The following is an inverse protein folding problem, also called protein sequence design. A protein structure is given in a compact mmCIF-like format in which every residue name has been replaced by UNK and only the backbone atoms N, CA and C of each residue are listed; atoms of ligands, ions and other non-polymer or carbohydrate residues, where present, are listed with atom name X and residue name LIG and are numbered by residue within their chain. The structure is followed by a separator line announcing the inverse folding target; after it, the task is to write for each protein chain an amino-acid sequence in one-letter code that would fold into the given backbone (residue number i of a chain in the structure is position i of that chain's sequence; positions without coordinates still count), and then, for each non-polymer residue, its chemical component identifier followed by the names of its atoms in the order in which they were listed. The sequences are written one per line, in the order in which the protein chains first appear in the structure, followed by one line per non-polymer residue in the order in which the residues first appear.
data_IF_547514931060
#
_entry.id   IF_547514931060
#
_cell.length_a   1.000
_cell.length_b   1.000
_cell.length_c   1.000
_cell.angle_alpha   90.00
_cell.angle_beta   90.00
_cell.angle_gamma   90.00
#
_symmetry.space_group_name_H-M   'P 1'
#
loop_
_entity.id
_entity.type
_entity.pdbx_description
1 polymer ?
#
# COMPACT_ATOMS: atom_id res chain seq x y z
N UNK A 1 -18.70 -17.28 -23.51
CA UNK A 1 -17.54 -17.56 -22.80
C UNK A 1 -18.33 -16.80 -21.38
N UNK A 2 -17.95 -17.57 -20.46
CA UNK A 2 -18.77 -17.67 -19.22
C UNK A 2 -18.18 -16.16 -18.87
N UNK A 3 -19.25 -15.25 -18.19
CA UNK A 3 -18.54 -14.07 -17.77
C UNK A 3 -17.66 -14.01 -16.34
N UNK A 4 -17.82 -15.01 -15.67
CA UNK A 4 -17.22 -15.48 -14.28
C UNK A 4 -16.04 -15.67 -14.90
N UNK A 5 -15.29 -15.94 -15.88
CA UNK A 5 -14.18 -16.42 -16.96
C UNK A 5 -13.11 -15.01 -16.85
N UNK A 6 -13.78 -13.85 -16.80
CA UNK A 6 -13.68 -12.57 -17.02
C UNK A 6 -13.61 -12.04 -15.44
N UNK A 7 -13.92 -12.36 -14.75
CA UNK A 7 -13.28 -11.82 -13.28
C UNK A 7 -12.37 -11.08 -13.21
N UNK A 8 -11.65 -10.18 -13.39
CA UNK A 8 -10.41 -10.05 -13.27
C UNK A 8 -9.77 -10.23 -12.26
N UNK A 9 -8.70 -11.16 -12.08
CA UNK A 9 -7.86 -11.03 -10.59
C UNK A 9 -6.69 -9.64 -11.42
N UNK A 10 -6.77 -8.47 -11.51
CA UNK A 10 -6.16 -7.21 -11.95
C UNK A 10 -4.51 -7.36 -11.82
N UNK A 11 -4.42 -8.35 -10.65
CA UNK A 11 -2.81 -9.28 -10.75
C UNK A 11 -2.34 -9.48 -11.69
N UNK A 12 -3.18 -10.46 -12.07
CA UNK A 12 -2.72 -11.61 -12.64
C UNK A 12 -1.99 -11.34 -14.31
N UNK A 13 -2.75 -10.65 -14.82
CA UNK A 13 -2.19 -9.47 -16.29
C UNK A 13 -1.13 -8.73 -15.57
N UNK A 14 -0.70 -8.33 -14.85
CA UNK A 14 0.45 -7.78 -13.96
C UNK A 14 1.48 -8.70 -14.05
N UNK A 15 1.53 -10.13 -12.86
CA UNK A 15 2.52 -10.71 -12.58
C UNK A 15 3.04 -11.57 -13.87
N UNK A 16 1.98 -11.80 -14.84
CA UNK A 16 2.42 -12.25 -16.34
C UNK A 16 3.14 -11.84 -16.91
N UNK A 17 2.81 -10.16 -17.42
CA UNK A 17 4.14 -9.25 -17.59
C UNK A 17 5.24 -9.22 -17.04
N UNK A 18 4.91 -9.57 -15.52
CA UNK A 18 6.36 -9.18 -15.15
C UNK A 18 7.14 -10.69 -14.91
N UNK A 19 6.62 -11.58 -15.02
CA UNK A 19 7.20 -12.88 -14.79
C UNK A 19 7.85 -13.25 -16.57
N UNK A 20 7.39 -12.93 -17.84
CA UNK A 20 8.09 -12.66 -18.79
C UNK A 20 9.13 -11.75 -19.11
N UNK A 21 9.75 -11.04 -18.18
CA UNK A 21 10.56 -9.97 -18.26
C UNK A 21 11.64 -10.29 -16.71
N UNK A 22 11.85 -10.73 -15.87
CA UNK A 22 11.99 -11.47 -14.65
C UNK A 22 11.46 -12.72 -14.12
N UNK A 23 13.06 -13.63 -14.42
CA UNK A 23 12.62 -15.51 -14.36
C UNK A 23 12.49 -15.35 -12.29
N UNK A 24 13.23 -14.52 -11.69
CA UNK A 24 12.99 -14.59 -10.08
C UNK A 24 12.84 -13.29 -9.63
N UNK A 25 11.92 -13.46 -8.73
CA UNK A 25 11.35 -11.92 -8.58
C UNK A 25 9.92 -11.95 -7.84
N UNK A 26 9.97 -11.21 -6.36
CA UNK A 26 8.82 -10.53 -5.69
C UNK A 26 7.86 -9.93 -6.68
N UNK A 27 6.99 -10.18 -6.93
CA UNK A 27 6.26 -8.95 -7.86
C UNK A 27 5.30 -8.20 -6.27
N UNK A 28 5.36 -6.76 -6.25
CA UNK A 28 4.40 -6.10 -5.80
C UNK A 28 4.06 -5.15 -5.83
N UNK A 29 2.67 -5.54 -6.13
CA UNK A 29 1.55 -3.92 -6.66
C UNK A 29 0.83 -3.26 -5.41
N UNK A 30 1.28 -2.19 -4.95
CA UNK A 30 0.55 -1.68 -3.77
C UNK A 30 -0.46 -0.30 -4.22
N UNK A 31 -2.03 -0.75 -4.71
CA UNK A 31 -3.23 0.08 -4.67
C UNK A 31 -3.27 0.87 -3.50
N UNK A 32 -4.02 1.29 -3.89
CA UNK A 32 -5.05 2.06 -2.60
C UNK A 32 -5.41 1.81 -1.66
N UNK A 33 -6.15 0.52 -1.78
CA UNK A 33 -6.70 -0.30 -0.96
C UNK A 33 -6.08 -1.53 -0.45
N UNK A 34 -5.60 -2.21 -1.22
CA UNK A 34 -4.52 -3.54 -0.85
C UNK A 34 -3.24 -3.53 -1.89
N UNK A 35 -2.36 -4.51 -1.38
CA UNK A 35 -1.06 -4.74 -1.97
C UNK A 35 -1.10 -6.24 -2.34
N UNK A 36 -1.01 -6.63 -3.23
CA UNK A 36 -0.66 -8.02 -3.71
C UNK A 36 0.94 -8.13 -3.79
N UNK A 37 0.96 -9.25 -3.09
CA UNK A 37 2.34 -10.00 -2.94
C UNK A 37 2.94 -11.33 -3.68
N UNK A 38 3.72 -11.00 -4.96
CA UNK A 38 2.92 -12.16 -6.03
C UNK A 38 4.68 -13.18 -6.05
N UNK A 39 4.81 -14.42 -5.60
CA UNK A 39 6.48 -14.79 -5.88
C UNK A 39 6.55 -15.24 -7.45
N UNK A 40 7.17 -15.03 -8.19
CA UNK A 40 7.38 -15.37 -9.63
C UNK A 40 8.84 -16.27 -9.56
N UNK A 41 9.20 -17.44 -9.97
CA UNK A 41 10.20 -18.31 -9.89
C UNK A 41 10.20 -19.22 -11.38
N UNK A 42 11.30 -18.85 -12.07
CA UNK A 42 11.80 -19.26 -13.06
C UNK A 42 10.25 -18.72 -14.03
N UNK A 43 10.19 -17.75 -14.40
CA UNK A 43 9.15 -17.09 -15.29
C UNK A 43 7.63 -17.68 -14.78
N UNK A 44 7.59 -18.67 -13.56
CA UNK A 44 6.44 -19.22 -13.50
C UNK A 44 5.85 -18.11 -12.09
N UNK A 45 4.16 -18.10 -12.23
CA UNK A 45 3.72 -17.27 -11.52
C UNK A 45 3.44 -18.40 -10.24
N UNK A 46 3.50 -18.27 -8.69
CA UNK A 46 3.67 -19.18 -7.51
C UNK A 46 2.39 -18.65 -6.61
N UNK A 47 1.34 -18.09 -7.15
CA UNK A 47 0.87 -17.22 -6.33
C UNK A 47 -0.18 -18.07 -6.20
N UNK A 48 -0.90 -18.23 -4.84
CA UNK A 48 -2.01 -19.07 -4.79
C UNK A 48 -3.41 -18.15 -5.54
N UNK A 49 -4.56 -19.06 -6.04
CA UNK A 49 -5.55 -18.60 -6.54
C UNK A 49 -6.63 -17.99 -6.43
N UNK A 50 -6.98 -18.02 -4.89
CA UNK A 50 -8.25 -17.45 -4.50
C UNK A 50 -7.88 -16.40 -3.21
N UNK A 51 -8.46 -15.51 -3.45
CA UNK A 51 -8.07 -14.29 -2.51
C UNK A 51 -8.08 -15.22 -1.03
N UNK A 52 -8.73 -16.16 -0.93
CA UNK A 52 -8.78 -16.09 1.06
C UNK A 52 -7.40 -17.33 1.05
N UNK A 53 -7.17 -17.74 -0.27
CA UNK A 53 -5.60 -18.29 0.36
C UNK A 53 -4.54 -17.27 0.50
N UNK A 54 -4.65 -16.60 -0.72
CA UNK A 54 -3.87 -15.62 -1.01
C UNK A 54 -3.79 -14.90 0.66
N UNK A 55 -4.68 -14.53 1.04
CA UNK A 55 -5.37 -13.72 2.49
C UNK A 55 -4.10 -14.43 3.38
N UNK A 56 -4.41 -15.78 3.75
CA UNK A 56 -3.84 -16.68 4.63
C UNK A 56 -2.46 -17.02 4.27
N UNK A 57 -1.79 -17.04 3.11
CA UNK A 57 0.14 -17.01 2.76
C UNK A 57 0.57 -15.67 3.03
N UNK A 58 -0.41 -14.57 3.24
CA UNK A 58 0.00 -13.12 2.86
C UNK A 58 0.34 -12.41 1.66
N UNK A 59 0.02 -13.23 0.61
CA UNK A 59 0.20 -12.50 -0.63
C UNK A 59 -0.47 -12.18 -1.51
N UNK A 60 -2.13 -11.40 -0.26
CA UNK A 60 -2.75 -10.45 -0.59
C UNK A 60 -2.79 -9.65 1.03
N UNK A 61 -2.40 -8.74 0.91
CA UNK A 61 -2.78 -7.49 2.24
C UNK A 61 -3.94 -6.50 1.80
N UNK A 62 -4.78 -6.51 2.65
CA UNK A 62 -5.55 -5.56 2.91
C UNK A 62 -5.17 -3.93 3.54
N UNK A 63 -4.75 -3.95 2.92
CA UNK A 63 -3.50 -2.29 3.05
C UNK A 63 -2.71 -2.08 2.12
N UNK A 64 -3.55 -0.34 1.63
CA UNK A 64 -2.93 0.10 0.55
C UNK A 64 -2.57 1.28 0.73
N UNK A 65 -2.17 2.72 0.19
CA UNK A 65 -1.47 3.57 0.55
C UNK A 65 -2.26 4.96 0.50
N UNK A 66 -3.89 4.92 0.19
CA UNK A 66 -4.91 5.53 0.55
C UNK A 66 -6.14 5.39 1.76
N UNK A 67 -6.71 4.11 1.31
CA UNK A 67 -7.88 3.90 1.50
C UNK A 67 -8.12 3.13 3.20
N UNK A 68 -6.83 2.87 3.90
CA UNK A 68 -7.37 1.45 4.93
C UNK A 68 -7.12 2.17 6.25
N UNK A 69 -8.34 2.30 6.82
CA UNK A 69 -8.45 2.12 8.17
C UNK A 69 -7.33 1.98 9.55
N UNK A 70 -6.48 3.56 9.69
CA UNK A 70 -5.44 3.57 10.53
C UNK A 70 -5.92 2.46 11.96
N UNK A 71 -6.94 2.09 12.11
CA UNK A 71 -7.36 0.84 13.47
C UNK A 71 -7.22 -0.41 12.89
N UNK A 72 -6.74 -0.77 11.46
CA UNK A 72 -6.76 -1.85 11.42
C UNK A 72 -5.44 -2.15 10.61
N UNK A 73 -4.40 -1.26 10.77
CA UNK A 73 -2.71 -1.24 10.69
C UNK A 73 -2.52 -0.96 12.27
N UNK A 74 -2.85 -0.81 13.22
CA UNK A 74 -2.56 -0.39 14.80
C UNK A 74 -3.22 -0.72 15.55
N UNK A 75 -3.04 -0.84 16.67
CA UNK A 75 -4.19 -1.74 17.74
C UNK A 75 -3.87 -0.55 18.76
N UNK A 76 -2.48 -0.25 19.27
CA UNK A 76 -2.43 1.47 20.14
C UNK A 76 -1.08 1.70 19.29
N UNK A 77 -0.61 3.34 20.07
CA UNK A 77 0.23 4.31 19.76
C UNK A 77 1.07 4.59 20.47
N UNK A 78 2.26 5.12 20.26
CA UNK A 78 3.29 5.99 21.39
C UNK A 78 2.98 7.51 21.70
N UNK A 79 2.23 7.99 22.40
CA UNK A 79 2.76 9.66 22.12
C UNK A 79 3.17 9.89 23.16
N UNK A 80 3.41 11.37 23.14
CA UNK A 80 4.46 12.20 24.16
C UNK A 80 5.80 11.65 24.46
N UNK A 81 5.76 10.79 25.51
CA UNK A 81 7.40 10.41 26.17
C UNK A 81 7.19 9.09 25.89
N UNK A 82 7.09 8.23 24.47
CA UNK A 82 6.58 7.24 24.75
C UNK A 82 5.56 6.21 25.13
N UNK A 83 4.44 7.04 25.41
CA UNK A 83 3.30 6.35 26.63
C UNK A 83 2.79 5.68 25.82
N UNK A 84 2.11 4.25 25.89
CA UNK A 84 1.56 3.39 25.32
C UNK A 84 -0.10 3.74 25.27
N UNK A 85 -0.61 4.28 24.46
CA UNK A 85 -2.16 4.88 23.73
C UNK A 85 -2.85 3.76 22.91
N UNK A 86 -3.86 3.31 23.61
CA UNK A 86 -4.83 2.29 22.93
C UNK A 86 -5.51 3.14 22.09
N UNK A 87 -6.11 2.48 20.60
CA UNK A 87 -6.69 3.58 19.56
C UNK A 87 -8.25 3.49 19.42
N UNK A 88 -9.12 4.22 19.47
CA UNK A 88 -10.27 4.09 18.59
C UNK A 88 -10.26 3.24 17.87
N UNK A 89 -11.44 2.48 17.83
CA UNK A 89 -11.59 1.58 16.45
C UNK A 89 -12.91 2.34 15.38
N UNK A 90 -13.07 3.64 15.73
CA UNK A 90 -13.66 4.23 14.31
C UNK A 90 -12.78 4.49 13.11
N UNK A 91 -13.89 4.98 12.21
CA UNK A 91 -13.28 5.31 10.91
C UNK A 91 -12.91 6.83 11.20
N UNK A 92 -11.62 7.16 11.86
CA UNK A 92 -10.97 8.80 12.21
C UNK A 92 -9.98 9.14 11.02
N UNK A 93 -9.25 8.03 10.69
CA UNK A 93 -8.00 8.38 9.78
C UNK A 93 -8.22 7.61 9.13
N UNK A 94 -7.47 7.67 8.19
CA UNK A 94 -6.90 6.49 7.08
C UNK A 94 -5.19 6.64 6.72
N UNK A 95 -4.82 5.62 6.01
CA UNK A 95 -3.71 5.48 5.12
C UNK A 95 -3.21 6.88 4.59
N UNK A 96 -4.14 7.28 3.85
CA UNK A 96 -3.85 8.60 2.81
C UNK A 96 -3.63 9.90 3.62
N UNK A 97 -4.01 9.83 5.22
CA UNK A 97 -3.69 10.84 6.34
C UNK A 97 -2.33 11.01 6.53
N UNK A 98 -2.19 9.73 6.99
CA UNK A 98 -0.54 9.10 7.22
C UNK A 98 0.56 9.57 6.57
N UNK A 99 0.43 9.12 5.17
CA UNK A 99 1.46 9.67 4.07
C UNK A 99 1.13 11.08 3.49
N UNK A 100 0.06 11.49 3.54
CA UNK A 100 0.31 13.07 3.01
C UNK A 100 0.50 13.98 4.38
N UNK A 101 0.44 13.65 5.56
CA UNK A 101 1.43 14.07 6.54
C UNK A 101 3.01 14.07 6.78
N UNK A 102 2.77 12.87 6.30
CA UNK A 102 4.31 12.13 6.15
C UNK A 102 5.31 13.31 4.61
N UNK A 103 4.29 13.33 3.96
CA UNK A 103 4.59 13.87 2.61
C UNK A 103 5.19 13.01 1.29
N UNK A 104 4.65 11.65 1.87
CA UNK A 104 4.71 10.84 0.81
C UNK A 104 3.98 10.65 -0.14
N UNK A 105 3.15 11.21 -0.06
CA UNK A 105 1.98 11.65 -1.50
C UNK A 105 1.26 13.70 -1.12
N UNK A 106 0.80 14.06 -2.23
CA UNK A 106 0.36 14.97 -2.05
C UNK A 106 -1.43 15.36 -2.16
N UNK A 107 -1.83 16.06 -1.87
CA UNK A 107 -3.34 16.30 -1.71
C UNK A 107 -4.16 16.23 -3.36
N UNK A 108 -3.21 16.20 -3.92
CA UNK A 108 -3.75 15.88 -5.62
C UNK A 108 -3.59 13.90 -5.66
N UNK A 109 -2.62 13.56 -5.18
CA UNK A 109 -2.68 12.05 -4.93
C UNK A 109 -3.81 11.31 -4.07
N UNK A 110 -4.28 12.12 -3.35
CA UNK A 110 -5.59 11.74 -2.15
C UNK A 110 -6.95 11.89 -3.10
N UNK A 111 -6.98 10.82 -4.13
CA UNK A 111 -8.11 10.66 -4.47
C UNK A 111 -9.73 10.19 -3.91
N UNK A 112 -9.33 9.86 -3.16
CA UNK A 112 -10.75 9.17 -2.14
C UNK A 112 -10.93 10.40 -1.12
N UNK A 113 -12.20 10.08 -0.73
CA UNK A 113 -13.13 11.09 0.10
C UNK A 113 -12.19 11.05 1.22
N UNK A 114 -11.57 12.06 2.49
CA UNK A 114 -11.37 11.86 3.65
C UNK A 114 -12.54 11.52 5.00
N UNK A 115 -12.24 10.77 5.47
CA UNK A 115 -13.22 10.28 6.78
C UNK A 115 -14.21 11.26 7.06
N UNK A 116 -13.86 12.45 7.38
CA UNK A 116 -14.79 13.98 7.33
C UNK A 116 -15.05 15.30 6.47
N UNK A 117 -14.80 14.32 5.50
CA UNK A 117 -14.81 15.12 4.40
C UNK A 117 -16.57 15.50 4.14
N UNK A 118 -18.04 15.33 4.83
CA UNK A 118 -18.94 16.26 5.44
C UNK A 118 -18.65 17.13 5.55
N UNK A 119 -17.38 17.81 6.94
CA UNK A 119 -17.50 19.07 7.56
C UNK A 119 -16.25 19.86 6.64
N UNK A 120 -16.29 19.53 5.42
CA UNK A 120 -15.48 20.64 3.91
C UNK A 120 -16.67 20.51 2.59
N UNK A 121 -17.87 20.90 2.95
CA UNK A 121 -18.67 21.49 2.20
C UNK A 121 -18.38 22.99 2.00
N UNK A 122 -18.03 23.00 0.48
CA UNK A 122 -17.73 24.40 0.01
C UNK A 122 -15.98 25.20 0.48
N UNK A 123 -15.24 23.70 1.21
CA UNK A 123 -14.06 23.82 1.42
C UNK A 123 -13.10 22.21 1.02
N UNK A 124 -13.21 22.27 -0.47
CA UNK A 124 -12.99 20.75 -0.46
C UNK A 124 -11.55 20.76 -0.37
N UNK A 125 -10.84 21.67 -0.88
CA UNK A 125 -9.38 22.11 -0.87
C UNK A 125 -8.54 22.13 0.73
N UNK A 126 -9.42 22.81 1.78
CA UNK A 126 -9.07 22.21 3.16
C UNK A 126 -8.96 21.36 3.39
N UNK A 127 -10.14 19.82 3.53
CA UNK A 127 -10.35 18.47 3.50
C UNK A 127 -8.96 17.94 2.99
N UNK A 128 -8.17 18.07 2.39
CA UNK A 128 -6.91 17.31 2.13
C UNK A 128 -5.68 18.06 2.42
N UNK A 129 -5.69 18.38 3.18
CA UNK A 129 -4.54 19.75 3.65
C UNK A 129 -4.01 18.68 4.77
N UNK A 130 -2.42 18.89 5.05
CA UNK A 130 -1.31 18.41 5.67
C UNK A 130 -2.47 18.56 7.66
N UNK A 131 -3.00 20.03 7.76
CA UNK A 131 -3.60 20.17 9.26
C UNK A 131 -4.73 19.36 9.22
N UNK A 132 -5.61 18.82 8.35
CA UNK A 132 -6.56 18.50 8.30
C UNK A 132 -6.17 16.95 8.59
N UNK A 133 -5.30 16.28 8.04
CA UNK A 133 -5.11 14.86 8.52
C UNK A 133 -4.20 14.52 9.61
N UNK A 134 -3.88 15.65 10.30
CA UNK A 134 -3.32 15.53 11.37
C UNK A 134 -4.40 15.87 12.43
N UNK A 135 -5.80 16.69 12.18
CA UNK A 135 -6.43 16.44 13.12
C UNK A 135 -7.20 15.19 13.17
N UNK A 136 -7.58 14.33 11.64
CA UNK A 136 -7.99 13.57 11.80
C UNK A 136 -7.51 12.52 12.44
N UNK A 137 -5.93 11.99 12.31
CA UNK A 137 -5.19 11.20 12.76
C UNK A 137 -4.85 11.47 14.63
N UNK A 138 -5.17 12.36 15.05
CA UNK A 138 -5.47 12.94 16.71
C UNK A 138 -6.47 12.35 17.18
N UNK A 139 -7.70 12.40 16.36
CA UNK A 139 -8.80 11.46 17.13
C UNK A 139 -8.69 10.23 17.15
N UNK A 140 -7.61 9.60 16.19
CA UNK A 140 -7.11 7.96 16.37
C UNK A 140 -7.43 7.76 18.03
N UNK A 141 -7.03 8.86 18.32
CA UNK A 141 -6.55 8.49 19.94
C UNK A 141 -7.80 9.33 20.93
N UNK A 142 -9.05 9.67 20.16
CA UNK A 142 -10.24 10.48 21.08
C UNK A 142 -9.53 11.70 21.50
N UNK A 143 -8.72 12.87 20.39
CA UNK A 143 -8.47 14.03 21.38
C UNK A 143 -8.09 14.68 19.81
N UNK A 144 -7.72 16.20 20.51
CA UNK A 144 -7.42 16.82 18.86
C UNK A 144 -6.27 17.15 18.90
N UNK A 145 -5.82 18.03 17.89
CA UNK A 145 -4.18 18.44 17.61
C UNK A 145 -3.97 19.60 18.67
N UNK A 146 -4.92 20.15 19.53
CA UNK A 146 -4.58 21.59 20.31
C UNK A 146 -4.12 20.87 21.14
N UNK A 147 -4.53 19.51 22.09
CA UNK A 147 -3.73 19.01 22.95
C UNK A 147 -2.83 17.94 22.73
N UNK A 148 -2.70 16.71 21.84
CA UNK A 148 -1.91 15.99 21.25
C UNK A 148 -0.34 17.01 20.72
N UNK A 149 -0.61 18.29 20.24
CA UNK A 149 0.16 18.54 19.52
C UNK A 149 1.06 17.39 17.63
N UNK A 150 1.18 18.93 17.04
CA UNK A 150 1.36 18.37 15.63
C UNK A 150 2.80 17.14 15.58
N UNK A 151 3.76 17.09 16.92
CA UNK A 151 4.30 16.17 16.77
C UNK A 151 4.35 14.76 17.01
N UNK A 152 3.21 14.96 17.83
CA UNK A 152 2.18 13.01 18.43
C UNK A 152 1.32 12.94 16.92
N UNK A 153 1.08 14.18 16.56
CA UNK A 153 0.17 13.35 15.56
C UNK A 153 0.91 12.81 13.98
N UNK A 154 1.76 13.56 13.60
CA UNK A 154 3.06 12.82 13.14
C UNK A 154 3.41 11.20 13.42
N UNK A 155 3.63 11.73 15.14
CA UNK A 155 4.50 10.32 15.42
C UNK A 155 3.35 9.32 15.22
N UNK A 156 2.47 9.27 14.90
CA UNK A 156 1.08 8.06 15.08
C UNK A 156 1.41 7.72 13.66
N UNK A 157 1.33 9.03 12.27
CA UNK A 157 1.57 8.87 10.64
C UNK A 157 3.05 8.14 10.88
N UNK A 158 3.90 8.13 11.38
CA UNK A 158 4.97 7.55 11.40
C UNK A 158 5.05 5.64 11.98
N UNK A 159 4.42 5.48 12.36
CA UNK A 159 4.28 3.95 13.63
C UNK A 159 2.94 3.38 12.22
N UNK A 160 1.78 4.12 11.84
CA UNK A 160 1.27 3.79 10.70
C UNK A 160 2.14 3.32 9.44
N UNK A 161 3.21 3.90 8.76
CA UNK A 161 3.94 3.42 7.99
C UNK A 161 5.05 2.61 8.41
N UNK A 162 5.84 2.25 9.37
CA UNK A 162 6.45 1.20 10.03
C UNK A 162 5.66 0.20 10.34
N UNK A 163 4.24 0.54 10.81
CA UNK A 163 3.40 -1.21 10.42
C UNK A 163 3.18 -1.48 9.46
N UNK A 164 2.59 -0.69 8.57
CA UNK A 164 2.40 -1.40 7.08
C UNK A 164 3.85 -2.06 6.55
N UNK A 165 4.82 -1.47 6.87
CA UNK A 165 6.25 -1.76 6.09
C UNK A 165 6.95 -3.38 6.63
N UNK A 166 6.20 -3.34 7.34
CA UNK A 166 6.37 -4.54 8.40
C UNK A 166 5.79 -5.54 8.26
N UNK A 167 4.94 -5.15 8.37
CA UNK A 167 3.72 -6.24 7.43
C UNK A 167 3.90 -6.96 6.33
N UNK A 168 4.34 -5.99 5.33
CA UNK A 168 5.20 -6.46 4.00
C UNK A 168 6.06 -6.67 4.17
N UNK A 169 7.36 -6.73 4.86
CA UNK A 169 8.61 -7.19 4.84
C UNK A 169 8.08 -8.45 5.41
N UNK A 170 7.78 -8.85 6.27
CA UNK A 170 7.19 -10.36 6.66
C UNK A 170 6.71 -11.27 5.70
N UNK A 171 5.66 -10.47 4.96
CA UNK A 171 5.28 -11.62 3.81
C UNK A 171 6.33 -11.72 2.63
N UNK A 172 7.57 -10.63 2.25
CA UNK A 172 8.32 -10.44 1.33
C UNK A 172 9.52 -12.00 2.05
N UNK A 173 9.85 -11.72 2.99
CA UNK A 173 10.43 -12.60 3.85
C UNK A 173 10.26 -13.94 3.84
N UNK A 174 9.01 -14.30 3.53
CA UNK A 174 8.46 -15.84 3.42
C UNK A 174 8.63 -16.24 2.56
N UNK A 175 8.38 -15.83 1.73
CA UNK A 175 9.02 -15.88 0.01
C UNK A 175 10.15 -15.89 -0.62
N UNK A 176 11.21 -15.01 0.16
CA UNK A 176 12.16 -14.93 -0.22
C UNK A 176 12.64 -16.32 0.34
N UNK A 177 12.48 -16.54 1.40
CA UNK A 177 12.88 -18.03 2.09
C UNK A 177 12.59 -19.28 1.51
N UNK A 178 11.47 -19.17 1.01
CA UNK A 178 10.52 -20.52 0.43
C UNK A 178 11.44 -21.16 -1.44
N UNK A 179 11.81 -19.88 -1.66
CA UNK A 179 11.78 -19.66 -3.09
C UNK A 179 13.27 -19.20 -3.66
N UNK A 180 13.72 -19.03 -2.57
CA UNK A 180 15.08 -18.31 -2.67
C UNK A 180 15.39 -16.89 -3.56
N UNK A 181 14.10 -16.03 -3.77
CA UNK A 181 14.19 -14.52 -3.82
C UNK A 181 14.86 -13.67 -3.37
N UNK A 182 15.88 -13.66 -4.66
CA UNK A 182 16.86 -11.75 -4.28
C UNK A 182 16.36 -10.31 -4.72
N UNK A 183 14.98 -10.28 -5.81
CA UNK A 183 14.40 -9.06 -6.48
C UNK A 183 12.90 -9.13 -5.35
N UNK A 184 12.89 -7.93 -6.21
CA UNK A 184 11.34 -7.43 -5.90
C UNK A 184 10.94 -6.35 -7.14
N UNK A 185 9.82 -6.32 -7.69
CA UNK A 185 9.40 -5.18 -8.37
C UNK A 185 8.21 -4.87 -8.15
N UNK A 186 8.38 -3.45 -7.97
CA UNK A 186 7.49 -2.68 -7.31
C UNK A 186 6.53 -1.73 -7.98
N UNK A 187 4.82 -2.25 -7.78
CA UNK A 187 4.25 -1.18 -9.04
C UNK A 187 2.90 -0.59 -8.08
N UNK A 188 2.27 0.25 -8.77
CA UNK A 188 1.33 0.82 -8.13
C UNK A 188 1.61 2.59 -8.12
N UNK A 189 1.16 2.80 -6.56
CA UNK A 189 1.15 4.32 -5.65
C UNK A 189 2.09 4.07 -4.32
N UNK A 190 2.94 2.56 -4.06
CA UNK A 190 3.40 2.83 -2.97
C UNK A 190 4.74 2.12 -2.74
N UNK A 191 5.53 2.51 -4.37
CA UNK A 191 7.00 2.08 -4.14
C UNK A 191 7.93 2.70 -2.83
N UNK A 192 7.45 3.60 -2.19
CA UNK A 192 8.11 4.02 -1.31
C UNK A 192 8.33 2.87 0.16
N UNK A 193 7.03 2.63 0.18
CA UNK A 193 7.19 1.34 1.55
C UNK A 193 7.21 -0.28 1.22
N UNK A 194 7.76 -0.03 -0.38
CA UNK A 194 8.38 -1.51 -0.80
C UNK A 194 9.27 -1.55 -0.99
N UNK A 195 10.24 -0.28 -1.10
CA UNK A 195 11.66 0.16 -1.26
C UNK A 195 11.97 -0.38 0.39
N UNK A 196 11.34 0.70 1.37
CA UNK A 196 11.73 0.03 2.44
C UNK A 196 11.84 -0.65 3.21
N UNK A 197 10.89 -2.03 2.77
CA UNK A 197 10.57 -3.31 2.83
C UNK A 197 11.63 -3.98 2.57
N UNK A 198 12.03 -3.88 1.08
CA UNK A 198 13.11 -4.41 0.33
C UNK A 198 14.36 -4.34 0.93
N UNK A 199 14.54 -2.60 1.32
CA UNK A 199 16.41 -2.46 1.90
C UNK A 199 16.48 -3.37 3.26
N UNK A 200 14.99 -3.13 3.93
CA UNK A 200 15.29 -3.61 6.08
C UNK A 200 15.84 -5.62 5.24
N UNK A 201 15.00 -6.23 4.30
CA UNK A 201 15.09 -7.95 4.11
C UNK A 201 16.97 -7.91 3.03
N UNK A 202 17.61 -6.92 2.53
CA UNK A 202 18.81 -6.91 1.42
C UNK A 202 18.08 -7.68 0.29
N UNK A 203 17.11 -6.98 -0.05
CA UNK A 203 16.31 -7.30 -1.59
C UNK A 203 16.86 -6.41 -2.76
N UNK A 204 17.36 -6.78 -3.72
CA UNK A 204 17.37 -5.99 -4.98
C UNK A 204 15.88 -4.93 -5.11
N UNK A 205 15.50 -3.56 -4.97
CA UNK A 205 14.27 -2.84 -5.67
C UNK A 205 14.49 -2.69 -6.78
N UNK A 206 13.66 -2.64 -7.88
CA UNK A 206 13.35 -2.02 -9.09
C UNK A 206 11.53 -1.74 -8.98
N UNK A 207 11.86 -0.27 -9.32
CA UNK A 207 11.07 0.58 -9.49
C UNK A 207 9.98 0.48 -10.71
N UNK A 208 8.65 0.00 -11.27
CA UNK A 208 8.09 -0.17 -12.43
C UNK A 208 7.85 2.05 -12.45
N UNK A 209 7.52 2.39 -11.68
CA UNK A 209 7.16 3.84 -12.02
C UNK A 209 8.59 4.76 -12.37
N UNK A 210 9.39 4.15 -11.75
CA UNK A 210 11.05 4.68 -12.44
C UNK A 210 11.28 3.84 -14.57
N UNK A 211 10.58 3.03 -14.42
CA UNK A 211 10.62 2.45 -16.09
C UNK A 211 9.86 3.35 -16.96
N UNK A 212 8.82 3.19 -16.51
CA UNK A 212 7.55 3.35 -17.34
C UNK A 212 6.99 4.69 -16.54
N UNK A 213 7.10 5.36 -16.02
CA UNK A 213 7.01 6.71 -15.06
C UNK A 213 5.51 6.17 -14.21
N UNK A 214 5.09 7.16 -13.39
CA UNK A 214 4.41 7.24 -11.92
C UNK A 214 3.01 6.56 -12.94
N UNK A 215 2.38 7.15 -13.95
CA UNK A 215 0.74 7.31 -14.25
C UNK A 215 0.50 5.51 -15.09
N UNK A 216 2.20 4.71 -15.46
CA UNK A 216 1.48 4.17 -15.91
C UNK A 216 1.98 2.44 -14.82
N UNK A 217 2.79 2.76 -13.71
CA UNK A 217 3.00 2.27 -12.63
C UNK A 217 1.94 2.37 -11.86
N UNK A 218 1.01 3.37 -11.82
CA UNK A 218 -0.63 3.14 -10.90
C UNK A 218 -1.73 2.62 -12.03
N UNK A 219 -1.35 2.78 -12.69
CA UNK A 219 -2.52 1.98 -13.80
C UNK A 219 -1.66 0.53 -14.39
N UNK A 220 -0.84 -0.40 -13.98
CA UNK A 220 -0.13 -1.47 -14.17
C UNK A 220 -0.47 -2.03 -15.00
N UNK A 221 -1.88 -3.19 -14.49
CA UNK A 221 -2.52 -3.99 -15.06
C UNK A 221 -3.16 -3.67 -16.42
N UNK A 222 -3.20 -2.42 -16.54
CA UNK A 222 -4.37 -1.79 -17.88
C UNK A 222 -2.99 -1.94 -18.73
N UNK A 223 -1.83 -1.93 -18.52
CA UNK A 223 -0.36 -1.40 -19.44
C UNK A 223 -0.16 -2.66 -19.42
N UNK A 224 0.02 -3.70 -18.42
CA UNK A 224 0.53 -5.43 -18.56
C UNK A 224 -0.72 -6.06 -19.89
N UNK A 225 -1.70 -5.69 -19.90
CA UNK A 225 -2.57 -6.56 -20.68
C UNK A 225 -2.21 -5.96 -22.00
N UNK A 226 -2.13 -5.12 -22.07
CA UNK A 226 -1.96 -3.54 -23.74
C UNK A 226 -0.90 -4.21 -24.00
N UNK A 227 0.15 -4.77 -23.71
CA UNK A 227 1.60 -5.34 -23.80
C UNK A 227 1.08 -6.97 -24.37
N UNK A 228 0.78 -7.75 -23.37
CA UNK A 228 0.03 -8.97 -23.69
C UNK A 228 -0.61 -9.12 -24.64
N UNK A 229 -1.64 -8.32 -25.36
CA UNK A 229 -2.48 -8.78 -26.36
C UNK A 229 -1.23 -8.14 -27.47
N UNK A 230 -0.22 -7.41 -27.62
CA UNK A 230 0.51 -7.10 -28.64
C UNK A 230 1.49 -8.66 -28.72
N UNK A 231 1.83 -9.32 -27.84
CA UNK A 231 2.75 -10.27 -28.13
C UNK A 231 1.83 -11.40 -28.76
N UNK A 232 0.60 -11.52 -28.59
CA UNK A 232 0.07 -12.56 -29.15
C UNK A 232 -0.17 -12.53 -31.08
N UNK A 233 -0.16 -11.04 -31.34
CA UNK A 233 -0.23 -10.98 -33.05
C UNK A 233 1.47 -10.79 -33.26
#
# INVERSE_FOLDING_TARGET
KDPLSFASTNWLASAKFISGQYGDAIFVDVGSTTTDVIPVVGGEIKAKRTDLERLKSGELIYSGILRTNVATVLKKVEIGDNEECSISSELFAITADAYLVLGYITADDYSCESPDSYAFAGREKEEKSRISAMRRLSRVVCSDLEEIGEDSAVGIAEQVKKAQVARLAASMVRLKEKYGLEMVVSAGIGDFIVKEAADSLNIQFLSLSSIYGKKISAAFPAYAVSKLLVKLF
#
